data_IF_300299812581
#
_entry.id   IF_300299812581
#
_cell.length_a   1.000
_cell.length_b   1.000
_cell.length_c   1.000
_cell.angle_alpha   90.00
_cell.angle_beta   90.00
_cell.angle_gamma   90.00
#
_symmetry.space_group_name_H-M   'P 1'
#
loop_
_entity.id
_entity.type
_entity.pdbx_description
1 polymer ?
#
# COMPACT_ATOMS: atom_id res chain seq x y z
N UNK A 1 -6.28 -8.32 38.88
CA UNK A 1 -6.76 -7.84 37.35
C UNK A 1 -5.72 -8.58 36.38
N UNK A 2 -6.29 -9.60 35.77
CA UNK A 2 -5.65 -10.28 35.00
C UNK A 2 -4.98 -9.57 33.70
N UNK A 3 -4.13 -9.36 33.33
CA UNK A 3 -2.81 -8.32 32.53
C UNK A 3 -3.08 -9.00 31.13
N UNK A 4 -3.72 -8.63 30.43
CA UNK A 4 -4.05 -8.69 29.09
C UNK A 4 -2.63 -8.50 28.73
N UNK A 5 -1.61 -9.06 28.02
CA UNK A 5 -0.68 -9.39 27.02
C UNK A 5 -1.28 -9.39 25.45
N UNK A 6 -0.94 -8.74 24.48
CA UNK A 6 -1.32 -8.96 23.38
C UNK A 6 0.16 -9.34 22.93
N UNK A 7 -0.84 -10.67 21.88
CA UNK A 7 0.56 -11.51 21.00
C UNK A 7 0.88 -10.85 20.12
N UNK A 8 2.06 -10.46 19.95
CA UNK A 8 2.32 -9.93 18.61
C UNK A 8 2.65 -10.18 17.23
N UNK A 9 2.40 -12.02 17.87
CA UNK A 9 3.18 -12.74 16.75
C UNK A 9 1.28 -14.05 16.67
N UNK A 10 0.14 -13.98 16.44
CA UNK A 10 -0.93 -14.87 16.73
C UNK A 10 -0.69 -15.72 15.62
N UNK A 11 -1.08 -17.09 16.10
CA UNK A 11 -0.75 -18.03 15.33
C UNK A 11 -2.06 -17.91 14.02
N UNK A 12 -3.36 -17.21 14.27
CA UNK A 12 -4.69 -16.90 13.25
C UNK A 12 -4.51 -15.61 13.20
N UNK A 13 -4.83 -15.25 12.00
CA UNK A 13 -5.13 -13.44 11.86
C UNK A 13 -6.47 -13.34 10.76
N UNK A 14 -7.48 -12.72 11.22
CA UNK A 14 -8.22 -12.62 10.53
C UNK A 14 -8.79 -11.10 10.71
N UNK A 15 -8.63 -10.92 9.16
CA UNK A 15 -7.81 -9.16 8.92
C UNK A 15 -9.07 -8.65 7.47
N UNK A 16 -9.78 -7.48 7.91
CA UNK A 16 -10.73 -7.06 6.82
C UNK A 16 -10.50 -5.50 6.35
N UNK A 17 -9.92 -5.08 5.36
CA UNK A 17 -9.43 -3.66 4.93
C UNK A 17 -10.23 -3.01 4.11
N UNK A 18 -10.74 -2.00 3.92
CA UNK A 18 -11.14 -1.21 2.73
C UNK A 18 -9.98 -0.09 1.92
N UNK A 19 -9.08 -0.16 2.36
CA UNK A 19 -7.96 0.41 1.74
C UNK A 19 -6.78 0.03 1.70
N UNK A 20 -5.56 0.37 1.57
CA UNK A 20 -4.46 -0.06 1.88
C UNK A 20 -3.46 0.68 3.18
N UNK A 21 -3.77 1.99 3.46
CA UNK A 21 -3.46 2.56 4.86
C UNK A 21 -3.55 1.26 5.85
N UNK A 22 -4.32 1.09 5.72
CA UNK A 22 -5.05 -0.22 7.07
C UNK A 22 -4.60 -1.69 6.49
N UNK A 23 -3.70 -1.68 5.39
CA UNK A 23 -3.52 -3.01 4.84
C UNK A 23 -3.00 -4.06 5.43
N UNK A 24 -2.41 -3.67 6.52
CA UNK A 24 -1.63 -4.42 7.51
C UNK A 24 -2.48 -5.07 8.77
N UNK A 25 -1.97 -6.28 8.92
CA UNK A 25 -2.77 -6.95 10.40
C UNK A 25 -1.23 -8.04 10.68
N UNK A 26 -0.50 -7.46 12.23
CA UNK A 26 0.28 -8.47 12.64
C UNK A 26 1.85 -8.77 11.18
N UNK A 27 1.76 -9.89 11.42
CA UNK A 27 2.31 -10.84 9.89
C UNK A 27 1.82 -10.80 8.51
N UNK A 28 0.55 -10.32 8.36
CA UNK A 28 -0.01 -10.03 6.98
C UNK A 28 -0.19 -8.71 6.72
N UNK A 29 0.29 -8.50 5.50
CA UNK A 29 -0.08 -7.50 4.67
C UNK A 29 -1.07 -7.67 3.48
N UNK A 30 -2.29 -6.87 2.81
CA UNK A 30 -2.67 -6.92 1.47
C UNK A 30 -2.31 -5.54 0.98
N UNK A 31 -1.55 -6.47 -0.09
CA UNK A 31 -1.19 -4.94 -0.82
C UNK A 31 -2.01 -5.00 -2.11
N UNK A 32 -2.92 -5.98 -2.77
CA UNK A 32 -3.83 -5.61 -3.34
C UNK A 32 -4.55 -5.81 -3.55
N UNK A 33 -5.91 -4.89 -3.72
CA UNK A 33 -7.59 -5.53 -3.59
C UNK A 33 -7.80 -5.56 -4.82
N UNK A 34 -8.68 -6.27 -5.17
CA UNK A 34 -9.44 -6.50 -6.60
C UNK A 34 -10.66 -5.44 -6.86
N UNK A 35 -11.59 -5.60 -6.39
CA UNK A 35 -12.82 -4.01 -6.97
C UNK A 35 -12.33 -3.21 -5.57
N UNK A 36 -12.37 -2.10 -5.79
CA UNK A 36 -12.76 -0.83 -5.10
C UNK A 36 -13.77 -0.59 -4.66
N UNK A 37 -14.00 0.19 -3.59
CA UNK A 37 -15.24 0.06 -2.24
C UNK A 37 -15.70 -0.97 -2.28
N UNK A 38 -15.19 -2.46 -2.08
CA UNK A 38 -15.34 -3.61 -1.10
C UNK A 38 -14.21 -4.04 -0.57
N UNK A 39 -14.85 -4.26 0.90
CA UNK A 39 -14.12 -5.07 1.68
C UNK A 39 -13.10 -6.41 1.05
N UNK A 40 -11.65 -5.92 1.39
CA UNK A 40 -10.68 -6.92 1.11
C UNK A 40 -10.89 -7.92 2.69
N UNK A 41 -10.53 -9.70 2.48
CA UNK A 41 -11.07 -10.33 3.77
C UNK A 41 -9.83 -11.48 3.31
N UNK A 42 -9.58 -11.46 4.76
CA UNK A 42 -8.55 -12.92 4.59
C UNK A 42 -8.42 -13.38 6.00
N UNK A 43 -8.36 -15.22 6.21
CA UNK A 43 -9.06 -15.34 7.76
C UNK A 43 -7.01 -16.67 6.88
N UNK A 44 -6.45 -16.59 8.07
CA UNK A 44 -4.74 -17.06 7.52
C UNK A 44 -4.70 -17.70 8.90
N UNK A 45 -3.94 -19.06 8.69
CA UNK A 45 -3.43 -19.81 10.03
C UNK A 45 -2.17 -20.16 9.84
N UNK A 46 -1.30 -20.03 10.74
CA UNK A 46 -0.10 -20.71 10.71
C UNK A 46 -0.69 -22.41 11.61
N UNK A 47 -0.85 -23.54 10.81
CA UNK A 47 -0.98 -25.04 11.20
C UNK A 47 -0.28 -25.50 11.66
N UNK A 48 1.17 -25.59 11.33
CA UNK A 48 2.68 -26.55 12.08
C UNK A 48 3.78 -25.37 11.29
N UNK A 49 4.85 -25.76 11.67
CA UNK A 49 6.12 -25.26 10.98
C UNK A 49 6.52 -25.23 9.82
N UNK A 50 5.83 -26.04 9.46
CA UNK A 50 6.23 -25.98 7.71
C UNK A 50 4.86 -25.37 7.02
N UNK A 51 3.27 -25.55 7.66
CA UNK A 51 2.42 -25.12 6.78
C UNK A 51 1.48 -23.92 7.09
N UNK A 52 1.01 -23.22 6.26
CA UNK A 52 0.09 -22.05 6.59
C UNK A 52 -1.08 -22.22 5.38
N UNK A 53 -2.33 -21.94 6.38
CA UNK A 53 -3.44 -22.47 5.73
C UNK A 53 -4.37 -21.22 5.47
N UNK A 54 -4.75 -20.86 4.81
CA UNK A 54 -5.88 -19.63 4.20
C UNK A 54 -7.22 -20.70 3.79
N UNK A 55 -7.92 -19.99 4.79
CA UNK A 55 -9.38 -20.37 4.87
C UNK A 55 -10.14 -19.94 4.31
N UNK A 56 -9.95 -18.28 4.37
CA UNK A 56 -10.88 -17.05 3.23
C UNK A 56 -9.87 -16.63 3.13
N UNK A 57 -10.27 -16.04 1.51
CA UNK A 57 -9.24 -14.40 0.76
C UNK A 57 -10.64 -14.48 -0.22
N UNK A 58 -10.94 -13.18 0.17
CA UNK A 58 -12.21 -12.20 -0.50
C UNK A 58 -11.47 -11.08 -1.08
N UNK A 59 -11.40 -10.40 -2.28
CA UNK A 59 -11.74 -9.25 -2.73
C UNK A 59 -9.75 -8.68 -2.37
N UNK A 60 -9.04 -9.68 -2.82
CA UNK A 60 -7.70 -9.59 -3.01
C UNK A 60 -6.74 -10.60 -3.90
N UNK A 61 -5.78 -9.69 -4.57
CA UNK A 61 -4.85 -10.01 -5.80
C UNK A 61 -4.21 -9.93 -5.76
N UNK A 62 -3.41 -9.39 -4.49
CA UNK A 62 -1.66 -9.65 -4.17
C UNK A 62 -1.57 -9.37 -2.01
N UNK A 63 -1.47 -10.26 -1.81
CA UNK A 63 -1.06 -10.31 -0.17
C UNK A 63 0.32 -10.63 0.07
N UNK A 64 1.36 -10.11 1.26
CA UNK A 64 2.33 -10.75 1.60
C UNK A 64 2.28 -10.78 3.35
N UNK A 65 3.34 -12.11 3.16
CA UNK A 65 3.62 -12.74 4.94
C UNK A 65 5.06 -12.16 5.00
N UNK A 66 5.01 -12.03 6.36
CA UNK A 66 6.33 -11.52 6.79
C UNK A 66 6.55 -13.07 7.73
N UNK A 67 7.17 -13.96 7.10
CA UNK A 67 8.00 -15.29 7.61
C UNK A 67 8.48 -15.00 8.83
N UNK A 68 9.30 -14.17 8.77
CA UNK A 68 10.65 -13.95 9.75
C UNK A 68 9.70 -13.59 11.24
N UNK A 69 8.67 -13.19 11.61
CA UNK A 69 7.71 -13.28 12.90
C UNK A 69 7.46 -14.23 12.79
N UNK A 70 7.59 -15.41 12.40
CA UNK A 70 6.54 -16.69 12.42
C UNK A 70 7.43 -17.83 13.31
N UNK A 71 7.57 -18.77 13.60
CA UNK A 71 8.10 -19.84 14.57
C UNK A 71 7.94 -21.22 13.49
N UNK A 72 8.53 -20.41 12.25
CA UNK A 72 8.67 -21.80 11.17
C UNK A 72 9.91 -22.03 11.04
N UNK A 73 10.15 -23.53 10.64
CA UNK A 73 11.59 -24.48 10.23
C UNK A 73 12.02 -23.68 9.16
N UNK A 74 12.86 -22.96 9.11
CA UNK A 74 13.77 -22.79 8.16
C UNK A 74 14.47 -23.79 7.09
N UNK A 75 15.10 -24.89 7.50
CA UNK A 75 14.95 -25.49 6.60
C UNK A 75 14.42 -27.12 6.02
N UNK A 76 13.83 -26.61 5.78
CA UNK A 76 12.29 -27.08 5.02
C UNK A 76 11.46 -26.35 4.01
N UNK A 77 11.20 -27.16 3.30
CA UNK A 77 10.03 -26.50 2.57
C UNK A 77 9.04 -26.22 3.49
N UNK A 78 8.37 -25.19 3.51
CA UNK A 78 6.62 -24.46 3.75
C UNK A 78 5.87 -24.43 2.52
N UNK A 79 5.11 -25.44 3.10
CA UNK A 79 3.37 -25.25 2.28
C UNK A 79 2.86 -24.14 2.96
N UNK A 80 2.19 -22.99 1.54
CA UNK A 80 1.03 -22.62 1.34
C UNK A 80 -0.34 -23.06 1.11
N UNK A 81 -1.48 -23.42 2.31
CA UNK A 81 -2.26 -24.36 1.50
C UNK A 81 -3.85 -23.08 0.93
N UNK A 82 -4.75 -23.20 0.54
CA UNK A 82 -6.13 -22.32 0.12
C UNK A 82 -7.12 -23.66 0.87
N UNK A 83 -8.29 -23.54 1.62
CA UNK A 83 -9.42 -24.04 1.90
C UNK A 83 -9.95 -24.21 0.71
N UNK A 84 -10.45 -25.73 0.18
CA UNK A 84 -11.61 -25.71 -0.93
C UNK A 84 -11.02 -25.96 -2.36
N UNK A 85 -9.57 -25.28 -2.31
CA UNK A 85 -8.93 -25.33 -3.46
C UNK A 85 -7.79 -26.58 -3.65
N UNK A 86 -7.36 -27.37 -4.57
CA UNK A 86 -6.64 -28.64 -4.24
C UNK A 86 -4.83 -28.13 -4.96
N UNK A 87 -5.16 -26.55 -4.67
CA UNK A 87 -3.91 -25.86 -5.44
C UNK A 87 -3.28 -24.91 -3.81
N UNK A 88 -1.91 -25.64 -4.07
CA UNK A 88 -0.51 -25.13 -3.38
C UNK A 88 0.31 -24.66 -3.33
N UNK A 89 1.08 -23.47 -2.89
CA UNK A 89 2.34 -22.97 -3.07
C UNK A 89 3.18 -23.04 -2.13
N UNK A 90 4.44 -23.83 -2.68
CA UNK A 90 5.42 -24.56 -2.20
C UNK A 90 6.36 -23.10 -2.03
N UNK A 91 7.45 -22.86 -0.94
CA UNK A 91 8.29 -21.82 -0.85
C UNK A 91 9.28 -22.94 -0.50
N UNK A 92 11.00 -22.58 -1.32
CA UNK A 92 11.52 -23.51 -0.99
C UNK A 92 12.64 -23.04 -0.16
N UNK A 93 13.79 -23.48 -0.12
CA UNK A 93 14.91 -23.42 0.93
C UNK A 93 15.95 -22.83 0.24
N UNK A 94 16.28 -21.63 0.97
CA UNK A 94 16.13 -20.97 2.26
C UNK A 94 14.77 -19.67 2.16
N UNK A 95 14.06 -20.86 3.20
CA UNK A 95 12.92 -19.68 3.45
C UNK A 95 13.04 -18.22 3.70
N UNK A 96 12.28 -17.14 3.04
CA UNK A 96 13.02 -15.83 3.01
C UNK A 96 12.12 -14.93 4.38
N UNK A 97 12.61 -14.16 4.78
CA UNK A 97 11.72 -12.97 5.33
C UNK A 97 10.57 -12.93 5.11
N UNK A 98 10.24 -12.62 4.17
CA UNK A 98 8.97 -12.38 3.53
C UNK A 98 8.52 -13.06 2.10
N UNK A 99 7.37 -13.10 1.83
CA UNK A 99 6.56 -13.69 0.69
C UNK A 99 5.57 -13.19 0.30
N UNK A 100 5.75 -12.41 -0.88
CA UNK A 100 4.28 -12.24 -1.60
C UNK A 100 3.93 -13.09 -2.69
N UNK A 101 2.34 -13.12 -2.78
CA UNK A 101 1.79 -13.67 -3.54
C UNK A 101 1.02 -13.30 -4.07
N UNK A 102 0.59 -13.26 -5.52
CA UNK A 102 -0.51 -12.84 -6.29
C UNK A 102 -1.23 -13.84 -7.06
N UNK A 103 -2.70 -13.22 -7.53
CA UNK A 103 -3.30 -14.04 -8.15
C UNK A 103 -3.26 -14.18 -9.76
N UNK A 104 -3.30 -15.12 -10.03
CA UNK A 104 -2.68 -14.84 -11.86
C UNK A 104 -4.40 -14.85 -12.46
N UNK A 105 -4.41 -14.69 -14.01
CA UNK A 105 -5.74 -14.44 -14.78
C UNK A 105 -6.61 -15.65 -14.74
N UNK A 106 -6.09 -17.01 -14.47
CA UNK A 106 -6.83 -17.89 -14.38
C UNK A 106 -7.59 -18.27 -12.87
N UNK A 107 -7.02 -17.75 -12.30
CA UNK A 107 -7.37 -17.35 -10.60
C UNK A 107 -6.36 -18.17 -9.67
N UNK A 108 -5.48 -18.92 -10.11
CA UNK A 108 -4.38 -19.69 -9.43
C UNK A 108 -3.13 -18.54 -8.83
N UNK A 109 -2.91 -18.78 -7.01
CA UNK A 109 -2.16 -18.19 -6.69
C UNK A 109 -0.29 -18.93 -6.87
N UNK A 110 0.20 -17.64 -7.26
CA UNK A 110 1.76 -17.68 -7.60
C UNK A 110 2.46 -17.03 -6.93
N UNK A 111 3.81 -16.69 -6.29
CA UNK A 111 5.16 -16.02 -5.97
C UNK A 111 5.23 -15.07 -6.61
N UNK A 112 5.11 -13.63 -6.00
CA UNK A 112 5.22 -12.48 -6.30
C UNK A 112 6.95 -12.31 -6.41
N UNK A 113 7.47 -11.56 -7.35
CA UNK A 113 8.78 -11.04 -6.85
C UNK A 113 8.60 -9.56 -7.33
N UNK A 114 8.88 -8.74 -6.24
CA UNK A 114 8.93 -7.33 -6.90
C UNK A 114 9.80 -7.16 -7.68
N UNK A 115 10.59 -7.72 -7.87
CA UNK A 115 12.11 -7.43 -9.04
C UNK A 115 11.36 -7.71 -10.65
N UNK A 116 10.31 -8.22 -10.75
CA UNK A 116 9.49 -8.56 -11.74
C UNK A 116 9.27 -7.13 -12.63
N UNK A 117 8.42 -6.24 -11.02
CA UNK A 117 7.76 -5.06 -11.70
C UNK A 117 8.81 -3.37 -12.12
N UNK A 118 9.91 -3.91 -12.15
CA UNK A 118 11.21 -2.96 -12.64
C UNK A 118 11.03 -2.72 -14.39
N UNK A 119 10.33 -3.14 -14.77
CA UNK A 119 10.08 -2.53 -16.13
C UNK A 119 9.22 -1.08 -15.80
N UNK A 120 9.21 -0.57 -16.85
CA UNK A 120 8.49 0.48 -17.15
C UNK A 120 7.14 0.52 -16.43
N UNK A 121 7.04 1.94 -15.17
CA UNK A 121 5.34 1.57 -14.71
C UNK A 121 4.39 1.37 -15.84
N UNK A 122 3.84 0.80 -16.02
CA UNK A 122 2.41 0.90 -17.59
C UNK A 122 1.39 1.74 -16.80
N UNK A 123 1.39 2.99 -17.67
CA UNK A 123 0.33 3.90 -17.49
C UNK A 123 -0.95 3.00 -17.58
N UNK A 124 -2.30 3.36 -17.07
CA UNK A 124 -1.96 4.18 -15.93
C UNK A 124 -1.75 3.24 -14.35
N UNK A 125 -0.71 3.61 -13.54
CA UNK A 125 -0.30 3.41 -12.39
C UNK A 125 -1.24 2.62 -11.47
N UNK A 126 -0.52 1.36 -10.95
CA UNK A 126 -2.03 0.79 -10.11
C UNK A 126 -2.21 1.12 -8.83
N UNK A 127 -3.02 0.90 -7.88
CA UNK A 127 -3.19 1.42 -6.83
C UNK A 127 -2.57 0.72 -6.20
N UNK A 128 -1.88 1.50 -5.41
CA UNK A 128 -1.19 0.56 -3.96
C UNK A 128 -1.10 1.31 -2.82
N UNK A 129 -0.12 0.93 -1.51
CA UNK A 129 0.04 1.80 -0.47
C UNK A 129 0.70 3.06 -0.84
N UNK A 130 0.03 4.21 -0.74
CA UNK A 130 0.98 5.45 -0.97
C UNK A 130 0.47 5.98 -2.35
N UNK A 131 -0.42 4.98 -3.23
CA UNK A 131 -0.96 5.71 -4.10
C UNK A 131 -2.19 5.21 -4.64
N UNK A 132 -2.95 5.40 -3.49
CA UNK A 132 -4.35 4.70 -3.36
C UNK A 132 -4.92 5.93 -3.48
N UNK A 133 -4.96 7.19 -2.78
CA UNK A 133 -6.17 8.65 -2.68
C UNK A 133 -6.78 8.08 -1.42
N UNK A 134 -7.41 8.53 -0.36
CA UNK A 134 -8.10 10.33 -1.24
C UNK A 134 -7.16 11.08 -1.29
N UNK A 135 -7.97 12.15 -2.34
CA UNK A 135 -7.03 13.16 -2.78
C UNK A 135 -6.36 13.99 -1.57
N UNK A 136 -7.11 14.11 -0.46
CA UNK A 136 -6.56 14.69 0.93
C UNK A 136 -5.13 13.92 1.48
N UNK A 137 -4.99 12.64 0.94
CA UNK A 137 -3.55 12.16 1.26
C UNK A 137 -2.31 12.96 0.78
N UNK A 138 -2.46 13.56 -0.23
CA UNK A 138 -1.50 14.49 -1.30
C UNK A 138 -1.33 15.83 0.18
N UNK A 139 -2.22 16.50 1.30
CA UNK A 139 -2.04 17.19 2.02
C UNK A 139 -1.92 16.92 3.40
N UNK A 140 -1.65 15.44 3.75
CA UNK A 140 -1.60 14.64 5.14
C UNK A 140 0.18 14.93 5.40
N UNK A 141 0.31 14.36 4.62
CA UNK A 141 1.99 14.50 4.54
C UNK A 141 2.39 15.92 4.26
N UNK A 142 3.89 16.06 4.55
CA UNK A 142 4.61 17.42 3.82
C UNK A 142 4.22 17.51 2.34
N UNK A 143 3.75 18.88 2.47
CA UNK A 143 3.39 19.28 0.84
C UNK A 143 3.70 20.64 0.55
N UNK A 144 3.78 21.05 -0.66
CA UNK A 144 4.04 22.63 -0.74
C UNK A 144 3.29 23.09 -2.40
N UNK A 145 2.76 23.86 -2.35
CA UNK A 145 2.02 24.38 -3.01
C UNK A 145 2.81 25.26 -4.03
N UNK A 146 3.16 24.66 -5.60
CA UNK A 146 3.96 24.84 -6.71
C UNK A 146 2.95 26.12 -7.52
N UNK A 147 3.37 27.21 -7.44
CA UNK A 147 2.33 28.24 -8.66
C UNK A 147 3.45 28.31 -9.81
N UNK A 148 2.96 27.75 -11.02
CA UNK A 148 3.68 27.71 -12.18
C UNK A 148 3.13 29.19 -13.05
N UNK A 149 4.90 29.19 -13.31
CA UNK A 149 4.87 30.64 -13.81
C UNK A 149 5.37 30.50 -15.19
N UNK A 150 5.66 29.41 -15.81
CA UNK A 150 6.23 29.29 -17.47
C UNK A 150 4.61 29.43 -18.54
N UNK A 151 3.91 29.83 -18.57
CA UNK A 151 2.56 30.02 -19.34
C UNK A 151 2.73 31.31 -19.78
N UNK A 152 2.97 31.46 -21.47
CA UNK A 152 3.04 32.32 -22.38
C UNK A 152 2.19 33.31 -22.65
N UNK A 153 0.94 32.75 -22.14
CA UNK A 153 0.04 33.95 -22.02
C UNK A 153 -0.26 34.70 -20.96
N UNK A 154 -0.60 36.01 -20.46
CA UNK A 154 -0.42 37.06 -19.67
C UNK A 154 -1.88 36.36 -19.00
N UNK A 155 -2.89 35.90 -19.56
CA UNK A 155 -4.03 35.51 -18.98
C UNK A 155 -3.92 34.33 -18.61
N UNK A 156 -3.22 33.31 -18.85
CA UNK A 156 -3.28 32.05 -18.74
C UNK A 156 -2.76 32.16 -16.90
N UNK A 157 -1.37 33.20 -17.23
CA UNK A 157 -0.92 33.46 -15.87
C UNK A 157 -1.57 34.16 -14.37
N UNK A 158 -2.29 34.92 -15.08
CA UNK A 158 -3.31 35.66 -14.31
C UNK A 158 -4.38 34.50 -13.87
N UNK A 159 -5.37 33.74 -14.69
CA UNK A 159 -5.79 32.71 -13.99
C UNK A 159 -5.50 31.85 -12.70
N UNK A 160 -3.93 31.33 -13.30
CA UNK A 160 -2.94 30.40 -12.45
C UNK A 160 -3.35 31.32 -11.24
N UNK A 161 -2.62 32.49 -11.20
CA UNK A 161 -2.64 33.16 -9.88
C UNK A 161 -3.40 33.46 -9.41
N UNK A 162 -4.41 33.65 -9.75
CA UNK A 162 -5.96 33.85 -8.96
C UNK A 162 -6.22 32.54 -8.61
N UNK A 163 -6.39 30.98 -9.38
CA UNK A 163 -6.36 30.11 -8.54
C UNK A 163 -5.84 30.16 -7.50
N UNK A 164 -4.41 30.02 -7.56
CA UNK A 164 -4.07 29.21 -6.21
C UNK A 164 -4.00 30.31 -5.06
N UNK A 165 -4.33 31.99 -5.69
CA UNK A 165 -4.99 32.55 -4.34
C UNK A 165 -6.13 31.88 -3.56
N UNK A 166 -7.17 31.71 -4.35
CA UNK A 166 -8.30 31.30 -3.90
C UNK A 166 -8.22 30.05 -3.06
N UNK A 167 -7.82 28.79 -3.76
CA UNK A 167 -7.56 27.93 -2.95
C UNK A 167 -6.21 28.11 -1.65
N UNK A 168 -5.58 28.84 -1.60
CA UNK A 168 -4.66 29.08 -0.34
C UNK A 168 -5.81 30.05 1.00
N UNK A 169 -6.54 30.72 0.44
CA UNK A 169 -7.14 31.88 0.69
C UNK A 169 -8.58 30.42 1.27
N UNK A 170 -8.64 29.87 0.90
CA UNK A 170 -9.72 28.44 1.24
C UNK A 170 -8.90 27.66 2.32
N UNK A 171 -7.67 27.42 2.43
CA UNK A 171 -7.17 26.09 2.87
C UNK A 171 -7.13 27.29 4.33
N UNK A 172 -6.45 28.26 4.17
CA UNK A 172 -6.22 28.93 5.28
C UNK A 172 -7.53 29.27 6.26
N UNK A 173 -9.01 29.63 5.60
CA UNK A 173 -10.50 29.36 6.35
C UNK A 173 -10.42 27.96 7.11
N UNK A 174 -10.00 27.16 6.64
CA UNK A 174 -10.57 25.75 6.99
C UNK A 174 -9.72 25.25 7.91
N UNK A 175 -8.34 25.32 7.87
CA UNK A 175 -7.00 25.00 8.75
C UNK A 175 -6.76 26.18 9.85
N UNK A 176 -6.46 27.18 9.46
CA UNK A 176 -6.21 28.37 10.41
C UNK A 176 -4.56 28.25 10.01
N UNK A 177 -3.68 27.62 8.91
CA UNK A 177 -2.43 27.47 8.47
C UNK A 177 -2.30 27.91 7.10
N UNK A 178 -1.38 28.34 7.04
CA UNK A 178 -0.79 29.17 5.88
C UNK A 178 0.47 28.06 4.97
N UNK A 179 -0.27 27.05 4.08
CA UNK A 179 1.14 26.08 3.72
C UNK A 179 2.59 26.94 3.25
N UNK A 180 3.15 26.15 2.51
CA UNK A 180 4.37 26.56 1.83
C UNK A 180 3.90 26.85 0.66
N UNK A 181 4.72 27.41 0.29
CA UNK A 181 4.48 28.29 -0.91
C UNK A 181 5.91 28.49 -1.88
N UNK A 182 5.92 27.89 -3.03
CA UNK A 182 7.00 28.26 -4.21
C UNK A 182 6.89 28.22 -5.56
N UNK A 183 7.60 29.31 -5.86
CA UNK A 183 7.22 28.92 -7.92
C UNK A 183 7.87 28.02 -8.00
N UNK A 184 7.42 27.74 -9.88
CA UNK A 184 7.78 26.03 -10.21
C UNK A 184 9.18 26.20 -10.46
N UNK A 185 10.14 27.65 -10.50
CA UNK A 185 11.67 27.39 -10.97
C UNK A 185 12.25 27.81 -9.44
N UNK A 186 11.46 27.81 -8.27
CA UNK A 186 12.35 27.62 -6.85
C UNK A 186 12.65 26.47 -6.38
N UNK A 187 11.82 25.47 -7.02
CA UNK A 187 11.79 24.00 -6.66
C UNK A 187 13.09 23.42 -6.25
N UNK A 188 13.68 22.85 -5.69
CA UNK A 188 15.00 22.06 -5.13
C UNK A 188 14.30 20.49 -5.26
N UNK A 189 15.34 19.61 -5.71
CA UNK A 189 15.46 18.45 -5.60
C UNK A 189 14.84 18.08 -4.55
N UNK A 190 15.76 18.71 -2.76
CA UNK A 190 14.75 18.17 -1.97
C UNK A 190 13.55 18.06 -1.67
N UNK A 191 12.97 19.09 -2.14
CA UNK A 191 11.64 19.30 -2.53
C UNK A 191 10.69 18.10 -3.10
N UNK A 192 11.20 17.58 -3.92
CA UNK A 192 10.80 16.36 -4.99
C UNK A 192 10.88 15.23 -3.96
N UNK A 193 11.92 15.15 -3.39
CA UNK A 193 12.21 13.84 -2.52
C UNK A 193 11.38 14.04 -1.31
N UNK A 194 11.04 14.98 -0.52
CA UNK A 194 10.45 14.80 0.60
C UNK A 194 9.12 15.56 0.97
N UNK A 195 8.39 16.26 -0.41
CA UNK A 195 7.17 16.51 -0.12
C UNK A 195 5.95 16.11 -1.52
N UNK A 196 4.81 16.29 -1.08
CA UNK A 196 3.98 16.33 -2.59
C UNK A 196 4.12 17.61 -2.85
N UNK A 197 3.78 17.55 -4.06
CA UNK A 197 3.92 18.74 -4.69
C UNK A 197 2.66 19.03 -5.25
N UNK A 198 2.08 20.12 -5.10
CA UNK A 198 0.57 20.80 -4.99
C UNK A 198 0.27 21.87 -6.07
#
# INVERSE_FOLDING_TARGET
>A
MKKFKIDPNPKRVRFKTGNYRHGTAYWLAIDRISRRMALAEMDIKVESRSRIEISKIENVDRFTIKLDRLNLRRNRLLEIAFEGVDRKVTIGEPIPATVSLSKKADGAWSRHFPESETGEEKWPPSKRLGLEGPIEDAVRDPFLVVIGTEAEDPFERWIVKCEAERWLRQWRRRFQVVPAVKLDMEITQSDIETKNLI
#
